data_IF_072471366218
#
_entry.id   IF_072471366218
#
_cell.length_a   1.000
_cell.length_b   1.000
_cell.length_c   1.000
_cell.angle_alpha   90.00
_cell.angle_beta   90.00
_cell.angle_gamma   90.00
#
_symmetry.space_group_name_H-M   'P 1'
#
loop_
_entity.id
_entity.type
_entity.pdbx_description
1 polymer ?
#
# COMPACT_ATOMS: atom_id res chain seq x y z
N UNK A 1 33.71 41.22 36.47
CA UNK A 1 34.11 40.19 35.76
C UNK A 1 32.72 38.66 35.81
N UNK A 2 32.36 38.61 36.99
CA UNK A 2 31.57 37.50 37.31
C UNK A 2 30.33 38.33 36.27
N UNK A 3 29.56 39.28 36.99
CA UNK A 3 28.62 40.49 36.11
C UNK A 3 28.89 39.71 34.02
N UNK A 4 29.63 39.89 33.82
CA UNK A 4 29.22 39.93 32.43
C UNK A 4 29.78 38.70 31.60
N UNK A 5 29.46 37.37 32.51
CA UNK A 5 29.70 36.10 32.55
C UNK A 5 28.25 36.31 32.75
N UNK A 6 27.50 36.38 33.43
CA UNK A 6 26.00 35.94 33.99
C UNK A 6 25.44 36.86 32.49
N UNK A 7 25.66 37.57 32.19
CA UNK A 7 25.23 38.34 31.00
C UNK A 7 25.35 37.47 29.72
N UNK A 8 26.71 36.94 28.95
CA UNK A 8 27.29 36.62 28.42
C UNK A 8 25.97 35.40 28.27
N UNK A 9 26.20 34.48 29.66
CA UNK A 9 25.23 33.15 29.48
C UNK A 9 23.83 33.50 29.27
N UNK A 10 22.70 34.53 30.02
CA UNK A 10 21.87 34.52 29.54
C UNK A 10 21.64 35.04 27.58
N UNK A 11 22.35 35.63 27.40
CA UNK A 11 22.26 35.87 26.00
C UNK A 11 22.52 34.68 25.04
N UNK A 12 23.33 33.97 25.31
CA UNK A 12 23.46 32.49 24.61
C UNK A 12 22.33 31.60 25.26
N UNK A 13 21.04 31.53 26.25
CA UNK A 13 20.49 30.45 26.58
C UNK A 13 18.79 31.72 25.83
N UNK A 14 19.00 32.72 25.57
CA UNK A 14 17.82 33.60 25.00
C UNK A 14 17.86 33.36 23.36
N UNK A 15 19.38 32.73 23.00
CA UNK A 15 19.37 32.89 21.60
C UNK A 15 19.22 31.26 21.14
N UNK A 16 19.37 30.44 21.83
CA UNK A 16 18.87 28.67 22.31
C UNK A 16 17.58 28.87 21.99
N UNK A 17 16.29 29.39 23.30
CA UNK A 17 15.21 29.44 23.55
C UNK A 17 14.86 29.77 21.57
N UNK A 18 15.30 30.79 21.22
CA UNK A 18 14.56 31.12 19.85
C UNK A 18 14.61 30.66 18.88
N UNK A 19 15.96 29.84 18.68
CA UNK A 19 16.45 29.10 17.53
C UNK A 19 15.25 27.41 18.17
N UNK A 20 14.87 27.12 19.02
CA UNK A 20 14.12 26.07 19.73
C UNK A 20 12.49 26.39 19.37
N UNK A 21 12.24 27.78 19.36
CA UNK A 21 10.61 28.23 19.11
C UNK A 21 10.81 28.83 17.90
N UNK A 22 12.17 28.82 17.20
CA UNK A 22 11.50 28.98 15.19
C UNK A 22 11.20 27.55 14.78
N UNK A 23 12.06 26.53 15.18
CA UNK A 23 12.35 24.65 15.11
C UNK A 23 10.65 24.36 15.55
N UNK A 24 10.51 24.61 16.38
CA UNK A 24 8.62 24.34 16.88
C UNK A 24 8.02 24.83 15.97
N UNK A 25 8.02 26.26 15.46
CA UNK A 25 7.02 26.71 14.90
C UNK A 25 7.47 26.05 13.11
N UNK A 26 8.05 25.05 13.06
CA UNK A 26 8.39 24.66 11.42
C UNK A 26 7.78 23.16 11.72
N UNK A 27 7.88 23.00 12.79
CA UNK A 27 7.05 21.79 13.00
C UNK A 27 6.11 21.51 12.87
N UNK A 28 5.48 22.47 13.52
CA UNK A 28 4.13 22.49 13.75
C UNK A 28 3.15 22.87 12.58
N UNK A 29 3.89 23.73 11.47
CA UNK A 29 2.97 23.85 10.24
C UNK A 29 3.45 22.79 9.06
N UNK A 30 4.63 21.35 9.34
CA UNK A 30 4.56 20.79 8.83
C UNK A 30 3.24 19.49 8.82
N UNK A 31 3.33 19.11 10.36
CA UNK A 31 2.21 18.68 11.08
C UNK A 31 1.25 19.55 10.55
N UNK A 32 0.37 20.48 10.78
CA UNK A 32 -0.51 20.87 9.61
C UNK A 32 -1.13 20.40 8.65
N UNK A 33 0.49 20.66 7.54
CA UNK A 33 0.30 20.35 6.09
C UNK A 33 -0.18 18.70 6.41
N UNK A 34 0.23 17.89 7.22
CA UNK A 34 0.23 16.62 6.94
C UNK A 34 -1.05 16.21 6.95
N UNK A 35 -1.75 16.88 8.62
CA UNK A 35 -2.59 16.56 9.00
C UNK A 35 -3.83 16.77 7.94
N UNK A 36 -3.61 18.15 6.85
CA UNK A 36 -4.66 18.40 6.00
C UNK A 36 -4.77 17.40 5.02
N UNK A 37 -3.28 17.16 4.54
CA UNK A 37 -2.78 16.26 3.83
C UNK A 37 -3.41 14.62 3.92
N UNK A 38 -3.88 14.18 5.18
CA UNK A 38 -4.05 12.93 5.68
C UNK A 38 -5.81 13.12 5.97
N UNK A 39 -6.36 14.49 5.71
CA UNK A 39 -7.71 14.03 5.45
C UNK A 39 -8.56 14.39 4.85
N UNK A 40 -7.77 14.79 3.35
CA UNK A 40 -7.98 15.17 2.19
C UNK A 40 -8.00 13.25 1.86
N UNK A 41 -6.51 12.73 1.85
CA UNK A 41 -6.28 11.36 1.61
C UNK A 41 -7.55 10.18 2.25
N UNK A 42 -8.37 10.73 3.27
CA UNK A 42 -9.39 9.91 4.09
C UNK A 42 -10.53 10.30 3.28
N UNK A 43 -10.90 11.18 2.80
CA UNK A 43 -11.99 11.85 2.18
C UNK A 43 -12.21 10.72 0.47
N UNK A 44 -10.93 10.65 0.04
CA UNK A 44 -10.68 10.00 -1.34
C UNK A 44 -10.79 8.71 -1.06
N UNK A 45 -10.53 8.25 -0.02
CA UNK A 45 -10.60 6.43 0.44
C UNK A 45 -12.12 6.59 0.73
N UNK A 46 -12.70 7.29 0.68
CA UNK A 46 -14.25 7.11 0.75
C UNK A 46 -15.23 7.35 -0.69
N UNK A 47 -14.35 7.96 -1.58
CA UNK A 47 -14.69 8.00 -3.06
C UNK A 47 -14.46 6.93 -4.15
N UNK A 48 -13.11 6.25 -3.40
CA UNK A 48 -12.67 5.11 -4.34
C UNK A 48 -13.34 3.68 -4.59
N UNK A 49 -14.33 3.76 -4.01
CA UNK A 49 -15.96 2.77 -4.28
C UNK A 49 -17.03 3.06 -5.22
N UNK A 50 -16.33 2.95 -6.54
CA UNK A 50 -17.46 2.78 -7.47
C UNK A 50 -16.08 3.83 -9.11
N UNK A 51 -15.62 2.98 -9.90
CA UNK A 51 -16.05 2.26 -10.70
C UNK A 51 -14.79 0.87 -10.76
N UNK A 52 -15.06 0.07 -10.35
CA UNK A 52 -14.96 -1.31 -11.40
C UNK A 52 -16.04 -1.57 -12.22
N UNK A 53 -15.94 -0.91 -13.73
CA UNK A 53 -16.22 -1.48 -14.60
C UNK A 53 -16.38 -2.90 -14.19
N UNK A 54 -17.43 -4.02 -13.91
CA UNK A 54 -17.82 -5.29 -14.07
C UNK A 54 -17.06 -5.98 -15.47
N UNK A 55 -15.99 -6.19 -15.86
CA UNK A 55 -15.05 -7.18 -16.27
C UNK A 55 -16.23 -8.32 -15.82
N UNK A 56 -16.86 -8.46 -17.04
CA UNK A 56 -17.50 -9.99 -16.57
C UNK A 56 -16.41 -11.11 -15.99
N UNK A 57 -16.49 -11.04 -14.26
CA UNK A 57 -15.48 -12.09 -14.20
C UNK A 57 -15.99 -13.33 -14.46
N UNK A 58 -15.59 -14.00 -15.62
CA UNK A 58 -16.45 -15.31 -15.97
C UNK A 58 -15.95 -16.04 -14.86
N UNK A 59 -17.48 -16.61 -14.61
CA UNK A 59 -17.68 -17.20 -13.46
C UNK A 59 -16.97 -18.89 -13.39
N UNK A 60 -16.70 -18.68 -14.49
CA UNK A 60 -15.77 -20.08 -14.90
C UNK A 60 -14.40 -20.03 -13.79
N UNK A 61 -14.28 -21.16 -13.27
CA UNK A 61 -13.02 -21.44 -12.61
C UNK A 61 -11.49 -22.07 -13.75
N UNK A 62 -10.46 -21.90 -13.39
CA UNK A 62 -9.48 -22.59 -13.95
C UNK A 62 -8.46 -23.44 -12.95
N UNK A 63 -7.98 -24.37 -13.73
CA UNK A 63 -7.11 -25.52 -12.54
C UNK A 63 -5.70 -24.44 -12.32
N UNK A 64 -5.41 -23.70 -13.08
CA UNK A 64 -4.52 -22.78 -13.32
C UNK A 64 -4.49 -21.43 -14.19
N UNK A 65 -3.27 -20.88 -14.04
CA UNK A 65 -3.51 -19.94 -15.19
C UNK A 65 -2.87 -20.04 -16.29
N UNK A 66 -2.13 -21.43 -16.68
CA UNK A 66 -2.27 -21.71 -17.71
C UNK A 66 -3.09 -22.35 -18.25
N UNK A 67 -4.46 -22.74 -17.92
CA UNK A 67 -5.87 -22.77 -18.47
C UNK A 67 -6.22 -22.40 -19.16
N UNK A 68 -6.28 -20.85 -18.51
CA UNK A 68 -6.83 -19.45 -18.85
C UNK A 68 -6.62 -18.94 -20.26
N UNK A 69 -8.15 -18.39 -21.04
CA UNK A 69 -7.91 -18.16 -22.82
C UNK A 69 -6.52 -17.84 -22.98
N UNK A 70 -6.00 -17.93 -23.83
CA UNK A 70 -4.53 -17.52 -23.84
C UNK A 70 -4.41 -15.91 -24.70
N UNK A 71 -3.38 -15.15 -24.22
CA UNK A 71 -3.21 -14.40 -24.64
C UNK A 71 -4.45 -13.20 -23.89
N UNK A 72 -4.90 -13.63 -22.72
CA UNK A 72 -5.75 -12.61 -21.99
C UNK A 72 -4.92 -12.26 -20.77
N UNK A 73 -4.30 -11.30 -20.35
CA UNK A 73 -3.89 -11.25 -18.83
C UNK A 73 -5.50 -10.91 -18.28
N UNK A 74 -5.02 -11.00 -17.14
CA UNK A 74 -6.28 -10.14 -16.26
C UNK A 74 -6.42 -10.85 -14.68
N UNK A 75 -7.73 -11.26 -13.83
CA UNK A 75 -8.25 -11.68 -13.36
C UNK A 75 -9.28 -13.15 -13.25
N UNK A 76 -9.08 -13.79 -12.92
CA UNK A 76 -9.53 -15.33 -13.04
C UNK A 76 -9.86 -16.15 -11.42
N UNK A 77 -10.79 -16.74 -11.79
CA UNK A 77 -11.25 -17.79 -10.52
C UNK A 77 -9.91 -19.15 -10.73
N UNK A 78 -9.25 -19.35 -9.85
CA UNK A 78 -8.53 -20.48 -9.88
C UNK A 78 -9.21 -21.55 -8.87
N UNK A 79 -9.02 -22.65 -8.83
CA UNK A 79 -9.36 -23.77 -8.03
C UNK A 79 -8.71 -25.42 -8.56
N UNK A 80 -7.66 -25.48 -7.83
CA UNK A 80 -6.10 -25.87 -7.59
C UNK A 80 -6.92 -27.31 -8.03
N UNK A 81 -8.19 -27.86 -7.04
CA UNK A 81 -8.51 -28.94 -6.90
C UNK A 81 -9.87 -28.87 -6.64
N UNK A 82 -10.64 -30.15 -6.98
CA UNK A 82 -12.52 -29.80 -7.13
C UNK A 82 -12.51 -29.45 -5.70
N UNK A 83 -12.10 -30.10 -4.69
CA UNK A 83 -12.27 -30.13 -3.14
C UNK A 83 -12.04 -29.00 -2.25
N UNK A 84 -11.03 -27.75 -3.46
CA UNK A 84 -10.54 -26.54 -3.07
C UNK A 84 -11.12 -25.41 -2.88
N UNK A 85 -11.24 -24.55 -2.08
CA UNK A 85 -11.62 -23.47 -2.12
C UNK A 85 -11.63 -22.63 -3.70
N UNK A 86 -12.28 -21.57 -4.25
CA UNK A 86 -11.67 -20.92 -5.87
C UNK A 86 -10.98 -19.68 -4.71
N UNK A 87 -10.10 -19.30 -5.31
CA UNK A 87 -9.43 -17.71 -5.00
C UNK A 87 -9.05 -16.65 -6.87
N UNK A 88 -9.66 -15.51 -6.08
CA UNK A 88 -9.39 -14.71 -7.55
C UNK A 88 -7.77 -14.36 -7.41
N UNK A 89 -7.41 -14.80 -8.71
CA UNK A 89 -5.75 -14.36 -9.07
C UNK A 89 -5.48 -13.93 -10.34
N UNK A 90 -4.64 -13.12 -10.41
CA UNK A 90 -3.86 -11.84 -11.79
C UNK A 90 -3.15 -13.51 -12.53
N UNK A 91 -3.78 -13.43 -13.79
CA UNK A 91 -2.69 -14.46 -14.43
C UNK A 91 -2.28 -13.40 -15.89
N UNK A 92 -0.65 -13.85 -15.67
CA UNK A 92 -0.18 -12.90 -16.82
C UNK A 92 -0.07 -13.89 -18.51
N UNK A 93 -0.52 -13.54 -19.15
CA UNK A 93 -0.28 -13.93 -20.55
C UNK A 93 0.47 -13.87 -21.58
N UNK A 94 1.08 -12.48 -20.76
CA UNK A 94 1.89 -12.29 -22.26
C UNK A 94 3.42 -12.13 -22.06
N UNK A 95 3.61 -12.53 -20.92
CA UNK A 95 5.44 -12.18 -20.34
C UNK A 95 5.83 -14.07 -20.92
N UNK A 96 6.88 -13.94 -21.63
CA UNK A 96 7.03 -15.60 -21.70
C UNK A 96 6.31 -17.07 -21.94
N UNK A 97 5.40 -16.88 -22.76
CA UNK A 97 4.75 -17.28 -23.54
C UNK A 97 3.15 -17.90 -22.27
N UNK A 98 3.24 -16.95 -21.24
CA UNK A 98 1.84 -17.02 -20.37
C UNK A 98 1.62 -18.45 -19.62
N UNK A 99 0.52 -18.20 -18.74
CA UNK A 99 0.53 -18.85 -18.07
C UNK A 99 1.00 -18.60 -16.47
N UNK A 100 1.15 -17.40 -16.02
CA UNK A 100 1.99 -17.07 -15.04
C UNK A 100 0.99 -17.00 -13.86
N UNK A 101 0.83 -17.11 -13.01
CA UNK A 101 0.25 -17.04 -12.07
C UNK A 101 1.26 -15.91 -10.76
N UNK A 102 0.74 -14.60 -10.77
CA UNK A 102 1.24 -13.51 -10.22
C UNK A 102 1.33 -13.50 -8.27
N UNK A 103 1.94 -14.09 -7.91
CA UNK A 103 1.52 -14.25 -6.45
C UNK A 103 1.62 -13.00 -5.45
N UNK A 104 3.03 -12.32 -6.37
CA UNK A 104 2.63 -10.91 -5.60
C UNK A 104 2.98 -9.85 -6.82
N UNK A 105 3.06 -8.79 -6.15
CA UNK A 105 3.06 -7.17 -7.42
C UNK A 105 3.35 -6.66 -6.34
N UNK A 106 4.77 -5.23 -7.09
CA UNK A 106 5.02 -4.32 -6.04
C UNK A 106 5.41 -3.22 -7.06
N UNK A 107 4.84 -2.34 -7.54
CA UNK A 107 5.24 -1.07 -8.02
C UNK A 107 5.53 0.44 -7.89
N UNK A 108 4.65 0.77 -6.03
CA UNK A 108 4.29 2.01 -5.91
C UNK A 108 4.20 2.17 -4.65
N UNK A 109 4.73 1.07 -3.86
CA UNK A 109 4.66 1.25 -2.52
C UNK A 109 3.07 1.51 -1.80
N UNK A 110 2.37 1.67 -2.36
CA UNK A 110 0.66 1.88 -2.07
C UNK A 110 -0.18 0.69 -1.16
N UNK A 111 0.56 -0.76 -0.68
CA UNK A 111 0.28 -1.57 -0.24
C UNK A 111 1.45 -1.58 0.83
N UNK A 112 1.07 -1.41 1.77
CA UNK A 112 1.50 -1.76 3.30
C UNK A 112 2.45 -3.13 2.88
N UNK A 113 3.32 -3.53 3.02
CA UNK A 113 3.58 -5.02 3.26
C UNK A 113 4.25 -5.56 4.70
N UNK A 114 4.50 -4.52 6.04
CA UNK A 114 4.47 -4.33 6.96
C UNK A 114 3.25 -5.36 7.78
N UNK A 115 3.08 -6.64 7.41
CA UNK A 115 1.76 -7.53 7.90
C UNK A 115 2.15 -8.56 8.81
N UNK A 116 1.21 -8.81 9.57
CA UNK A 116 1.02 -9.81 10.55
C UNK A 116 0.85 -11.14 10.02
N UNK A 117 0.99 -12.21 10.56
CA UNK A 117 1.06 -13.65 9.90
C UNK A 117 -0.02 -14.12 9.45
N UNK A 118 -1.31 -13.87 9.96
CA UNK A 118 -3.21 -13.83 9.59
C UNK A 118 -3.09 -13.34 8.13
N UNK A 119 -2.49 -12.30 7.81
CA UNK A 119 -2.57 -11.38 6.41
C UNK A 119 -2.22 -11.86 5.46
N UNK A 120 -0.68 -12.33 5.70
CA UNK A 120 0.25 -13.36 5.03
C UNK A 120 -0.28 -15.00 4.56
N UNK A 121 -1.02 -15.28 5.40
CA UNK A 121 -1.75 -16.53 5.40
C UNK A 121 -3.06 -16.11 4.26
N UNK A 122 -3.40 -15.37 4.48
CA UNK A 122 -5.00 -14.85 3.88
C UNK A 122 -5.08 -14.24 2.54
N UNK A 123 -3.82 -13.32 2.33
CA UNK A 123 -3.75 -12.23 1.34
C UNK A 123 -3.82 -11.16 1.53
N UNK A 124 -3.32 -10.18 0.68
CA UNK A 124 -3.88 -8.35 1.24
C UNK A 124 -3.64 -8.10 0.24
N UNK A 125 -4.28 -6.48 -0.31
CA UNK A 125 -4.00 -5.75 -1.57
C UNK A 125 -5.41 -6.13 -2.76
N UNK A 126 -5.15 -5.75 -4.07
CA UNK A 126 -5.65 -5.99 -5.23
C UNK A 126 -4.61 -6.86 -6.39
N UNK A 127 -5.69 -7.97 -6.31
CA UNK A 127 -4.45 -8.60 -7.81
C UNK A 127 -4.46 -7.64 -8.75
N UNK A 128 -5.02 -7.04 -8.76
CA UNK A 128 -4.92 -6.33 -10.19
C UNK A 128 -3.94 -5.32 -10.08
N UNK A 129 -3.53 -4.74 -8.76
CA UNK A 129 -2.67 -3.90 -8.50
C UNK A 129 -1.46 -4.59 -7.51
N UNK A 130 -1.19 -3.68 -6.38
CA UNK A 130 -0.26 -4.27 -5.27
C UNK A 130 -0.60 -5.14 -4.78
N UNK A 131 0.06 -6.50 -4.54
CA UNK A 131 -0.97 -7.29 -3.69
C UNK A 131 0.48 -8.76 -3.44
N UNK A 132 0.02 -9.03 -2.11
CA UNK A 132 0.44 -10.89 -1.93
C UNK A 132 -1.16 -11.53 -1.82
N UNK A 133 -1.29 -12.79 -2.93
CA UNK A 133 -1.99 -13.81 -2.75
C UNK A 133 -2.62 -13.84 -1.83
N UNK A 134 -1.24 -14.72 -0.39
CA UNK A 134 -2.04 -15.57 0.28
C UNK A 134 -1.05 -16.82 0.25
N UNK A 135 -1.17 -17.59 1.09
CA UNK A 135 -0.20 -18.89 1.44
C UNK A 135 -1.18 -19.70 1.45
N UNK A 136 -2.82 -19.71 1.21
CA UNK A 136 -3.56 -20.88 1.78
C UNK A 136 -4.50 -21.06 0.92
N UNK A 137 -4.25 -19.91 -0.35
CA UNK A 137 -4.65 -19.99 -1.51
C UNK A 137 -4.26 -21.28 -2.17
#
# INVERSE_FOLDING_TARGET
MLMNKLDSMQSDILLELKALQESQSAIRREQELLRSTVLIKLENIGLANSETIPVPIKDTSYRSCKEVPASVTGKYFIQTTAESDRFLAYCEQDFLGGGWLVMQSRYDGTVDFLRNWTEYRNGFGDVEAEHWLGLDN
#
